data_IF_288577880967
#
_entry.id   IF_288577880967
#
_cell.length_a   1.000
_cell.length_b   1.000
_cell.length_c   1.000
_cell.angle_alpha   90.00
_cell.angle_beta   90.00
_cell.angle_gamma   90.00
#
_symmetry.space_group_name_H-M   'P 1'
#
loop_
_entity.id
_entity.type
_entity.pdbx_description
1 polymer ?
#
# COMPACT_ATOMS: atom_id res chain seq x y z
N UNK A 1 0.50 -26.94 2.61
CA UNK A 1 0.16 -25.46 3.52
C UNK A 1 -0.88 -25.22 4.16
N UNK A 2 -2.34 -25.72 4.04
CA UNK A 2 -3.55 -25.55 4.94
C UNK A 2 -3.21 -25.61 6.40
N UNK A 3 -2.77 -26.73 6.92
CA UNK A 3 -2.20 -26.80 7.81
C UNK A 3 -1.67 -25.95 9.04
N UNK A 4 -0.75 -25.60 8.23
CA UNK A 4 0.26 -24.29 8.57
C UNK A 4 -0.17 -22.83 8.98
N UNK A 5 -1.14 -22.80 8.25
CA UNK A 5 -2.29 -20.92 8.60
C UNK A 5 -3.32 -21.37 9.84
N UNK A 6 -3.95 -23.12 9.72
CA UNK A 6 -4.99 -23.09 11.12
C UNK A 6 -3.88 -23.14 12.28
N UNK A 7 -2.79 -23.48 12.11
CA UNK A 7 -1.96 -23.83 13.52
C UNK A 7 -1.61 -22.11 13.91
N UNK A 8 -1.38 -21.04 13.01
CA UNK A 8 -1.39 -19.59 12.97
C UNK A 8 -2.55 -18.76 13.47
N UNK A 9 -3.51 -19.27 13.34
CA UNK A 9 -4.76 -18.55 13.38
C UNK A 9 -4.52 -17.38 12.18
N UNK A 10 -4.01 -17.41 11.32
CA UNK A 10 -4.58 -16.21 10.45
C UNK A 10 -5.80 -16.69 9.53
N UNK A 11 -6.49 -15.83 9.60
CA UNK A 11 -7.62 -15.76 8.93
C UNK A 11 -7.20 -15.74 7.75
N UNK A 12 -7.90 -16.99 7.10
CA UNK A 12 -7.13 -17.36 5.50
C UNK A 12 -7.99 -15.97 4.56
N UNK A 13 -9.45 -15.47 5.08
CA UNK A 13 -9.84 -14.37 3.76
C UNK A 13 -8.83 -13.43 4.08
N UNK A 14 -8.50 -12.67 5.12
CA UNK A 14 -7.75 -11.54 4.97
C UNK A 14 -6.51 -11.43 4.12
N UNK A 15 -5.47 -12.75 3.94
CA UNK A 15 -4.51 -13.46 3.01
C UNK A 15 -5.09 -13.12 1.49
N UNK A 16 -5.93 -13.98 1.19
CA UNK A 16 -6.73 -14.04 -0.12
C UNK A 16 -6.86 -12.67 -0.91
N UNK A 17 -7.80 -11.76 0.39
CA UNK A 17 -7.83 -10.52 -0.19
C UNK A 17 -6.45 -9.54 -0.38
N UNK A 18 -5.71 -10.02 0.42
CA UNK A 18 -4.51 -9.11 0.13
C UNK A 18 -3.64 -9.70 -1.34
N UNK A 19 -3.69 -11.02 -1.69
CA UNK A 19 -3.52 -11.49 -2.77
C UNK A 19 -4.22 -10.43 -4.09
N UNK A 20 -5.40 -10.75 -3.54
CA UNK A 20 -6.33 -10.03 -5.33
C UNK A 20 -6.08 -8.56 -4.96
N UNK A 21 -6.05 -7.97 -3.91
CA UNK A 21 -5.69 -6.27 -3.72
C UNK A 21 -4.66 -6.30 -4.67
N UNK A 22 -3.40 -7.11 -4.12
CA UNK A 22 -1.86 -6.90 -4.35
C UNK A 22 -2.24 -7.67 -6.23
N UNK A 23 -2.89 -8.08 -6.60
CA UNK A 23 -2.41 -8.53 -8.51
C UNK A 23 -4.07 -7.03 -8.93
N UNK A 24 -4.38 -6.38 -8.67
CA UNK A 24 -5.49 -5.32 -8.64
C UNK A 24 -4.64 -3.86 -9.40
N UNK A 25 -3.66 -4.15 -7.52
CA UNK A 25 -2.42 -2.89 -7.79
C UNK A 25 -1.39 -3.09 -8.37
N UNK A 26 -0.85 -4.08 -8.72
CA UNK A 26 0.17 -4.41 -9.65
C UNK A 26 -0.41 -4.16 -11.42
N UNK A 27 -1.63 -4.35 -11.58
CA UNK A 27 -2.45 -4.42 -12.62
C UNK A 27 -2.26 -2.66 -13.07
N UNK A 28 -2.93 -1.92 -12.42
CA UNK A 28 -2.94 -0.58 -12.29
C UNK A 28 -1.66 0.30 -12.38
N UNK A 29 -0.53 -0.01 -11.77
CA UNK A 29 0.77 -0.03 -11.73
C UNK A 29 1.15 -0.10 -13.01
N UNK A 30 0.80 -1.16 -13.78
CA UNK A 30 1.02 -1.64 -15.08
C UNK A 30 0.98 -0.62 -16.14
N UNK A 31 -0.19 -0.64 -15.62
CA UNK A 31 -1.29 0.21 -16.56
C UNK A 31 -1.10 1.91 -16.70
N UNK A 32 -0.37 2.17 -15.30
CA UNK A 32 0.26 3.59 -15.61
C UNK A 32 1.63 3.63 -16.05
N UNK A 33 2.00 2.90 -16.04
CA UNK A 33 3.65 2.44 -16.64
C UNK A 33 3.46 2.74 -17.95
N UNK A 34 2.90 1.97 -18.45
CA UNK A 34 2.23 1.99 -19.96
C UNK A 34 1.93 3.24 -20.68
N UNK A 35 1.18 3.59 -20.09
CA UNK A 35 0.54 5.48 -20.43
C UNK A 35 1.98 6.33 -20.22
N UNK A 36 2.56 6.28 -19.39
CA UNK A 36 3.77 6.51 -19.13
C UNK A 36 5.17 6.21 -19.89
N UNK A 37 5.48 5.47 -21.19
CA UNK A 37 5.87 5.13 -21.77
C UNK A 37 7.34 4.74 -21.22
N UNK A 38 7.38 3.60 -19.58
CA UNK A 38 7.90 3.27 -18.35
C UNK A 38 8.68 4.70 -17.65
N UNK A 39 8.01 6.09 -17.78
CA UNK A 39 8.55 6.75 -17.53
C UNK A 39 7.78 7.16 -16.14
N UNK A 40 8.46 7.48 -14.57
CA UNK A 40 7.69 7.62 -13.03
C UNK A 40 7.61 9.46 -13.10
N UNK A 41 7.18 9.97 -14.26
CA UNK A 41 7.18 11.45 -14.12
C UNK A 41 5.51 11.66 -14.46
N UNK A 42 4.64 10.15 -14.43
CA UNK A 42 3.34 10.49 -14.59
C UNK A 42 2.46 10.91 -13.42
N UNK A 43 3.46 10.43 -11.81
CA UNK A 43 2.92 10.39 -10.73
C UNK A 43 2.91 12.06 -10.16
N UNK A 44 3.92 13.30 -11.02
CA UNK A 44 3.92 14.28 -10.69
C UNK A 44 3.78 15.06 -11.95
N UNK A 45 3.15 14.14 -13.23
CA UNK A 45 2.98 15.34 -14.75
C UNK A 45 1.97 16.50 -14.61
N UNK A 46 0.91 16.49 -14.19
CA UNK A 46 0.06 17.02 -13.24
C UNK A 46 -0.31 18.22 -11.78
N UNK A 47 -0.28 19.21 -11.56
CA UNK A 47 -0.28 19.45 -10.23
C UNK A 47 -1.49 18.67 -9.65
N UNK A 48 -2.40 18.49 -10.10
CA UNK A 48 -3.24 17.83 -9.76
C UNK A 48 -3.17 16.42 -9.48
N UNK A 49 -2.57 15.50 -10.57
CA UNK A 49 -2.11 13.98 -10.10
C UNK A 49 -0.77 13.95 -8.91
N UNK A 50 -0.01 15.25 -8.86
CA UNK A 50 0.76 15.73 -8.08
C UNK A 50 0.05 15.39 -6.46
N UNK A 51 -1.09 16.70 -6.77
CA UNK A 51 -2.03 16.75 -5.15
C UNK A 51 -2.49 15.40 -4.86
N UNK A 52 -2.99 14.49 -5.76
CA UNK A 52 -3.89 12.83 -5.50
C UNK A 52 -2.81 12.37 -4.44
N UNK A 53 -1.35 12.42 -5.41
CA UNK A 53 -0.25 11.45 -5.12
C UNK A 53 -0.13 11.80 -3.39
N UNK A 54 0.55 13.14 -3.79
CA UNK A 54 0.73 13.25 -1.97
C UNK A 54 -0.39 13.31 -0.84
N UNK A 55 -1.64 13.21 -1.26
CA UNK A 55 -3.07 12.91 -0.20
C UNK A 55 -2.92 11.69 0.11
N UNK A 56 -2.40 10.46 -1.00
CA UNK A 56 -2.42 9.35 -1.17
C UNK A 56 -1.59 8.50 -0.12
N UNK A 57 0.10 9.22 -0.09
CA UNK A 57 1.34 9.61 0.91
C UNK A 57 0.76 9.50 2.33
N UNK A 58 0.09 10.65 2.59
CA UNK A 58 -0.40 11.45 3.72
C UNK A 58 -1.39 10.45 4.38
N UNK A 59 -2.52 10.02 3.97
CA UNK A 59 -3.09 8.92 3.64
C UNK A 59 -2.64 7.43 4.72
N UNK A 60 -2.04 7.47 3.56
CA UNK A 60 -0.73 5.56 4.17
C UNK A 60 -0.19 5.78 5.22
N UNK A 61 0.58 7.22 5.03
CA UNK A 61 1.64 7.59 6.37
C UNK A 61 0.34 7.63 7.55
N UNK A 62 -0.34 8.67 7.59
CA UNK A 62 -1.08 9.15 8.99
C UNK A 62 -1.20 7.99 10.33
N UNK A 63 -1.65 6.87 9.84
CA UNK A 63 -1.62 5.47 11.05
C UNK A 63 -0.11 5.16 11.54
N UNK A 64 1.04 5.69 10.39
CA UNK A 64 2.30 5.03 11.42
C UNK A 64 2.61 6.18 11.93
N UNK A 65 2.31 7.43 12.29
CA UNK A 65 2.88 8.49 12.85
C UNK A 65 2.39 8.25 14.86
N UNK A 66 1.47 8.02 14.84
CA UNK A 66 0.79 7.70 16.01
C UNK A 66 1.38 6.14 16.77
N UNK A 67 1.29 4.86 15.89
CA UNK A 67 2.03 3.55 16.11
C UNK A 67 3.36 4.25 16.42
N UNK A 68 4.37 4.59 15.54
CA UNK A 68 5.63 5.07 15.62
C UNK A 68 5.51 5.86 17.46
N UNK A 69 4.48 6.81 17.86
CA UNK A 69 4.72 7.24 18.89
C UNK A 69 4.60 7.08 20.30
N UNK A 70 3.57 5.90 20.16
CA UNK A 70 3.26 5.12 20.98
C UNK A 70 4.39 4.18 21.33
N UNK A 71 5.09 3.65 20.19
CA UNK A 71 6.36 2.79 20.37
C UNK A 71 7.20 3.02 21.18
N UNK A 72 7.54 4.48 20.59
CA UNK A 72 8.75 5.51 21.20
C UNK A 72 8.50 5.52 22.69
N UNK A 73 7.28 6.46 23.04
CA UNK A 73 6.59 6.05 24.78
C UNK A 73 6.37 5.16 25.39
N UNK A 74 6.52 3.56 25.21
CA UNK A 74 6.55 2.85 25.89
C UNK A 74 8.21 2.30 25.70
N UNK A 75 9.07 2.93 25.53
CA UNK A 75 10.33 3.03 25.49
C UNK A 75 11.82 3.43 26.50
N UNK A 76 10.54 4.51 26.63
CA UNK A 76 11.06 6.01 27.38
C UNK A 76 10.25 5.79 29.17
#
# INVERSE_FOLDING_TARGET
>A
FGYLFKKLRYPLAPLVLALVLGDMAESSFRQSMLLSQGSLSIFWANPLVGGLMALSFVMLLWPIVPALKHYLRRRA
#
